data_IF_169248013724
#
_entry.id   IF_169248013724
#
_cell.length_a   1.000
_cell.length_b   1.000
_cell.length_c   1.000
_cell.angle_alpha   90.00
_cell.angle_beta   90.00
_cell.angle_gamma   90.00
#
_symmetry.space_group_name_H-M   'P 1'
#
loop_
_entity.id
_entity.type
_entity.pdbx_description
1 polymer ?
#
# COMPACT_ATOMS: atom_id res chain seq x y z
N UNK A 1 16.99 0.50 -1.80
CA UNK A 1 17.92 1.38 -1.25
C UNK A 1 17.60 3.05 -1.81
N UNK A 2 16.50 3.30 -1.74
CA UNK A 2 16.23 3.84 -2.92
C UNK A 2 14.88 5.11 -2.81
N UNK A 3 14.95 5.97 -1.90
CA UNK A 3 14.94 7.56 -2.25
C UNK A 3 15.41 8.94 -1.18
N UNK A 4 16.23 8.11 -0.05
CA UNK A 4 17.52 8.66 0.12
C UNK A 4 18.51 8.72 -0.95
N UNK A 5 18.56 7.60 -2.17
CA UNK A 5 19.47 7.42 -2.71
C UNK A 5 19.23 7.83 -4.27
N UNK A 6 17.70 7.79 -4.79
CA UNK A 6 17.06 7.96 -5.97
C UNK A 6 16.94 10.02 -6.05
N UNK A 7 17.17 10.59 -5.45
CA UNK A 7 17.51 12.03 -5.10
C UNK A 7 19.12 11.91 -5.33
N UNK A 8 19.80 11.03 -5.33
CA UNK A 8 21.26 10.99 -4.88
C UNK A 8 21.95 10.68 -6.07
N UNK A 9 21.08 9.49 -7.03
CA UNK A 9 21.62 8.78 -8.48
C UNK A 9 22.28 9.67 -9.50
N UNK A 10 21.63 10.65 -9.69
CA UNK A 10 22.29 11.60 -10.74
C UNK A 10 22.93 13.02 -10.57
N UNK A 11 24.21 12.89 -10.23
CA UNK A 11 25.32 13.59 -10.40
C UNK A 11 26.16 13.72 -9.19
N UNK A 12 27.39 12.74 -9.30
CA UNK A 12 28.40 12.95 -8.47
C UNK A 12 28.65 12.84 -7.09
N UNK A 13 29.16 11.55 -6.30
CA UNK A 13 28.91 11.72 -4.70
C UNK A 13 29.64 12.85 -3.81
N UNK A 14 30.82 13.95 -4.22
CA UNK A 14 31.06 14.90 -4.19
C UNK A 14 29.88 16.35 -4.06
N UNK A 15 29.21 16.70 -4.62
CA UNK A 15 28.63 18.16 -5.01
C UNK A 15 27.17 18.57 -3.56
N UNK A 16 26.85 17.47 -3.13
CA UNK A 16 25.52 17.56 -1.90
C UNK A 16 26.40 18.02 -0.81
N UNK A 17 27.50 17.78 -0.30
CA UNK A 17 28.05 18.23 0.92
C UNK A 17 29.01 19.45 0.47
N UNK A 18 29.26 19.74 -0.69
CA UNK A 18 29.82 20.93 -0.78
C UNK A 18 28.31 22.54 -1.15
N UNK A 19 27.32 22.06 -0.83
CA UNK A 19 26.47 23.29 -0.68
C UNK A 19 26.15 23.88 0.55
N UNK A 20 26.09 24.93 1.22
CA UNK A 20 26.07 25.83 2.15
C UNK A 20 24.48 25.34 3.45
N UNK A 21 23.68 24.45 2.35
CA UNK A 21 22.62 24.03 3.00
C UNK A 21 23.00 22.03 3.92
N UNK A 22 24.04 21.67 3.79
CA UNK A 22 24.06 20.82 4.50
C UNK A 22 24.16 20.54 5.32
N UNK A 23 24.26 21.12 6.58
CA UNK A 23 24.67 21.21 7.88
C UNK A 23 22.66 21.46 8.23
N UNK A 24 21.90 22.48 7.74
CA UNK A 24 20.81 23.01 7.61
C UNK A 24 19.71 21.55 7.73
N UNK A 25 20.17 21.05 6.20
CA UNK A 25 19.25 20.15 5.88
C UNK A 25 19.23 18.52 7.01
N UNK A 26 20.52 18.03 7.36
CA UNK A 26 20.98 17.33 8.40
C UNK A 26 20.33 17.60 9.62
N UNK A 27 20.68 18.54 10.14
CA UNK A 27 19.85 18.98 11.70
C UNK A 27 18.48 19.21 10.97
N UNK A 28 17.67 19.61 10.25
CA UNK A 28 16.14 19.66 10.25
C UNK A 28 15.79 18.30 9.94
N UNK A 29 16.62 17.40 9.16
CA UNK A 29 16.36 15.57 9.11
C UNK A 29 16.56 15.24 10.54
N UNK A 30 17.18 15.13 11.34
CA UNK A 30 17.22 14.97 12.56
C UNK A 30 16.06 15.29 14.04
N UNK A 31 15.95 16.71 13.71
CA UNK A 31 14.52 17.48 14.18
C UNK A 31 13.74 16.54 13.65
N UNK A 32 12.94 16.40 12.73
CA UNK A 32 11.80 15.40 12.10
C UNK A 32 12.20 13.98 13.12
N UNK A 33 13.43 13.40 12.60
CA UNK A 33 13.08 11.65 13.23
C UNK A 33 12.70 11.88 14.41
N UNK A 34 13.42 12.74 15.76
CA UNK A 34 13.31 12.95 16.82
C UNK A 34 11.45 13.24 17.30
N UNK A 35 10.48 14.08 16.46
CA UNK A 35 9.56 14.16 16.56
C UNK A 35 8.36 13.09 15.84
N UNK A 36 8.68 11.48 15.35
CA UNK A 36 8.33 10.91 14.87
C UNK A 36 7.43 10.29 15.93
N UNK A 37 6.72 9.36 15.18
CA UNK A 37 5.44 8.35 16.29
C UNK A 37 6.50 7.58 16.89
N UNK A 38 6.25 7.40 18.35
CA UNK A 38 6.72 5.97 18.53
C UNK A 38 6.14 5.19 18.50
N UNK A 39 6.93 4.11 17.79
CA UNK A 39 6.22 2.12 17.56
C UNK A 39 6.61 1.67 19.34
N UNK A 40 5.86 1.15 19.32
CA UNK A 40 5.85 0.15 20.69
C UNK A 40 5.81 -0.71 20.56
N UNK A 41 5.23 -1.52 19.22
CA UNK A 41 5.72 -2.84 19.56
C UNK A 41 4.44 -3.84 19.75
N UNK A 42 2.76 -3.47 20.32
CA UNK A 42 1.82 -3.93 20.82
C UNK A 42 1.20 -4.32 20.14
N UNK A 43 0.98 -4.01 18.76
CA UNK A 43 0.03 -5.11 17.85
C UNK A 43 -0.11 -6.49 17.95
N UNK A 44 -1.36 -6.76 18.47
CA UNK A 44 -1.71 -8.22 18.28
C UNK A 44 -1.26 -9.24 16.94
N UNK A 45 -0.84 -8.34 15.57
CA UNK A 45 -0.76 -8.83 14.31
C UNK A 45 0.83 -8.93 14.30
N UNK A 46 1.87 -8.12 15.64
CA UNK A 46 3.21 -8.52 15.15
C UNK A 46 3.93 -9.92 14.10
N UNK A 47 3.76 -10.88 14.89
CA UNK A 47 3.99 -12.18 14.11
C UNK A 47 3.59 -11.86 12.96
N UNK A 48 2.72 -11.51 12.07
CA UNK A 48 2.60 -11.37 10.61
C UNK A 48 3.71 -10.43 10.14
N UNK A 49 4.15 -9.73 10.75
CA UNK A 49 4.65 -8.55 10.14
C UNK A 49 5.57 -8.93 8.60
N UNK A 50 6.30 -9.88 9.12
CA UNK A 50 7.59 -10.35 8.41
C UNK A 50 6.48 -10.77 6.45
N UNK A 51 5.22 -11.86 7.00
CA UNK A 51 4.40 -12.21 5.80
C UNK A 51 3.99 -10.84 5.12
N UNK A 52 3.40 -9.51 5.87
CA UNK A 52 3.17 -8.27 5.45
C UNK A 52 4.09 -7.96 4.82
N UNK A 53 5.26 -7.65 5.24
CA UNK A 53 6.48 -6.65 4.41
C UNK A 53 7.34 -7.47 2.97
N UNK A 54 7.03 -9.46 3.20
CA UNK A 54 7.30 -9.82 1.83
C UNK A 54 6.10 -9.76 0.89
N UNK A 55 4.82 -9.68 1.19
CA UNK A 55 3.87 -9.08 0.49
C UNK A 55 4.22 -7.67 -0.41
N UNK A 56 4.47 -6.87 0.66
CA UNK A 56 4.53 -5.40 0.30
C UNK A 56 5.57 -4.96 -0.60
N UNK A 57 7.10 -6.26 -0.38
CA UNK A 57 7.72 -6.51 -1.40
C UNK A 57 7.47 -6.59 -3.23
N UNK A 58 6.80 -7.63 -2.86
CA UNK A 58 6.30 -8.46 -4.12
C UNK A 58 4.84 -7.54 -4.76
N UNK A 59 4.31 -6.48 -3.97
CA UNK A 59 3.54 -5.12 -5.07
C UNK A 59 4.82 -4.55 -5.30
N UNK A 60 5.81 -3.49 -4.23
CA UNK A 60 6.56 -2.84 -4.83
C UNK A 60 7.62 -3.10 -5.65
N UNK A 61 7.72 -4.39 -6.13
CA UNK A 61 8.43 -4.40 -7.37
C UNK A 61 7.62 -4.65 -8.40
N UNK A 62 6.01 -5.26 -8.50
CA UNK A 62 5.30 -5.03 -9.52
C UNK A 62 4.78 -3.51 -9.94
N UNK A 63 4.80 -2.33 -9.45
CA UNK A 63 4.67 -1.45 -9.29
C UNK A 63 5.65 -0.52 -9.58
N UNK A 64 6.66 -0.95 -9.24
CA UNK A 64 8.07 -0.20 -9.77
C UNK A 64 8.02 0.79 -8.44
N UNK A 65 7.61 0.64 -7.53
CA UNK A 65 7.79 1.86 -6.39
C UNK A 65 9.38 1.97 -5.25
N UNK A 66 9.57 3.27 -5.35
CA UNK A 66 11.22 3.34 -4.94
C UNK A 66 11.33 2.68 -3.57
N UNK A 67 12.53 2.82 -3.14
CA UNK A 67 12.70 1.75 -2.09
C UNK A 67 12.01 3.16 -0.48
N UNK A 68 12.27 4.07 -1.07
CA UNK A 68 11.45 5.12 0.30
C UNK A 68 10.57 5.00 0.69
N UNK A 69 9.37 4.77 -0.54
CA UNK A 69 7.82 4.44 -0.61
C UNK A 69 8.06 3.12 0.31
N UNK A 70 8.77 2.41 -0.07
CA UNK A 70 8.36 1.07 0.91
C UNK A 70 9.16 1.50 2.05
N UNK A 71 9.85 2.35 2.52
CA UNK A 71 10.02 2.38 3.90
C UNK A 71 9.44 3.59 4.57
N UNK A 72 8.72 4.00 3.83
CA UNK A 72 7.89 4.92 4.43
C UNK A 72 6.30 4.22 4.55
N UNK A 73 5.83 3.21 3.63
CA UNK A 73 4.43 2.28 3.78
C UNK A 73 5.15 1.70 4.96
N UNK A 74 6.22 0.78 5.15
CA UNK A 74 6.75 0.35 6.49
C UNK A 74 6.44 0.60 7.53
N UNK A 75 7.08 2.05 7.72
CA UNK A 75 6.87 3.04 8.76
C UNK A 75 5.31 3.46 9.07
N UNK A 76 4.35 3.65 8.01
CA UNK A 76 3.10 3.81 8.43
C UNK A 76 2.51 2.67 8.99
N UNK A 77 2.53 1.45 8.49
CA UNK A 77 1.93 0.13 8.87
C UNK A 77 2.44 0.04 10.04
N UNK A 78 3.62 -0.27 10.40
CA UNK A 78 3.59 -0.52 11.75
C UNK A 78 2.91 0.93 12.35
N UNK A 79 3.32 1.82 12.41
CA UNK A 79 2.28 2.57 13.60
C UNK A 79 0.87 2.72 13.42
N UNK A 80 0.02 2.14 12.56
CA UNK A 80 -1.01 2.08 12.50
C UNK A 80 -1.48 0.77 13.26
N UNK A 81 -0.26 -0.67 13.03
CA UNK A 81 -0.90 -1.65 13.84
C UNK A 81 -0.64 -1.36 15.35
N UNK A 82 0.05 -0.30 15.65
CA UNK A 82 0.64 -0.15 17.08
C UNK A 82 -0.68 0.30 17.78
N UNK A 83 -1.72 0.80 16.99
CA UNK A 83 -2.22 1.98 17.22
C UNK A 83 -3.76 1.19 17.24
N UNK A 84 -4.13 -0.11 16.57
CA UNK A 84 -5.20 -0.47 16.13
C UNK A 84 -5.75 -2.13 16.07
N UNK A 85 -6.44 -2.45 16.39
CA UNK A 85 -6.61 -4.38 16.47
C UNK A 85 -7.31 -4.36 15.14
N UNK A 86 -6.80 -4.73 14.00
CA UNK A 86 -6.82 -5.51 13.00
C UNK A 86 -6.99 -6.76 12.65
N UNK A 87 -8.27 -6.88 12.24
CA UNK A 87 -8.33 -8.61 12.00
C UNK A 87 -7.35 -9.11 10.41
N UNK A 88 -7.07 -10.19 9.84
CA UNK A 88 -5.88 -10.44 9.26
C UNK A 88 -6.58 -10.69 8.17
N UNK A 89 -7.92 -10.24 7.66
CA UNK A 89 -8.20 -10.15 6.43
C UNK A 89 -8.66 -8.87 6.04
N UNK A 90 -8.26 -7.93 6.82
CA UNK A 90 -7.74 -6.39 6.34
C UNK A 90 -6.53 -5.87 6.02
N UNK A 91 -5.83 -6.88 6.57
CA UNK A 91 -4.21 -6.45 6.34
C UNK A 91 -3.48 -6.16 4.78
N UNK A 92 -4.19 -6.70 4.49
CA UNK A 92 -3.67 -6.38 2.19
C UNK A 92 -4.10 -5.51 2.20
N UNK A 93 -5.60 -4.56 3.23
CA UNK A 93 -6.00 -3.25 2.24
C UNK A 93 -5.23 -2.40 3.10
N UNK A 94 -4.90 -2.64 4.25
CA UNK A 94 -3.82 -1.46 4.87
C UNK A 94 -2.21 -1.53 4.62
N UNK A 95 -1.71 -2.62 4.49
CA UNK A 95 -0.54 -2.58 3.02
C UNK A 95 -0.61 -1.77 2.34
N UNK A 96 -2.01 -1.75 1.46
CA UNK A 96 -2.03 -0.68 -0.24
C UNK A 96 -2.48 0.33 0.06
N UNK A 97 -3.37 0.79 1.27
CA UNK A 97 -3.18 2.20 1.67
C UNK A 97 -2.06 2.77 2.01
N UNK A 98 -0.75 2.38 3.31
CA UNK A 98 0.37 2.47 3.29
C UNK A 98 1.00 2.81 2.35
N UNK A 99 1.06 1.89 1.28
CA UNK A 99 1.54 2.34 -0.36
C UNK A 99 1.35 3.42 -0.98
N UNK A 100 0.14 3.50 -1.08
CA UNK A 100 -0.59 4.85 -1.50
C UNK A 100 -0.23 5.61 -1.30
N UNK A 101 -0.24 5.62 0.51
CA UNK A 101 -0.19 7.54 1.39
C UNK A 101 1.81 7.63 1.26
N UNK A 102 2.27 6.65 0.88
CA UNK A 102 3.68 6.53 0.69
C UNK A 102 4.10 7.57 -0.40
N UNK A 103 3.42 6.91 -1.51
CA UNK A 103 3.97 7.18 -3.33
C UNK A 103 3.80 8.45 -3.24
N UNK A 104 4.88 9.43 -3.68
CA UNK A 104 4.15 10.99 -4.23
C UNK A 104 3.44 10.86 -5.49
N UNK A 105 3.61 10.26 -6.16
CA UNK A 105 2.15 10.23 -7.51
C UNK A 105 1.28 10.57 -6.88
N UNK A 106 0.78 9.95 -5.68
CA UNK A 106 -0.06 10.26 -5.27
C UNK A 106 -0.73 11.36 -3.53
N UNK A 107 0.06 12.33 -3.69
CA UNK A 107 0.93 13.31 -3.13
C UNK A 107 -0.18 14.31 -3.78
N UNK A 108 -0.41 14.36 -5.25
CA UNK A 108 -1.27 15.35 -6.17
C UNK A 108 -2.59 15.10 -6.27
N UNK A 109 -3.05 13.80 -5.63
CA UNK A 109 -4.09 13.02 -5.51
C UNK A 109 -5.00 13.58 -4.31
N UNK A 110 -6.34 14.23 -4.50
CA UNK A 110 -7.12 14.76 -3.17
C UNK A 110 -7.30 13.32 -2.52
N UNK A 111 -7.08 13.84 -1.23
CA UNK A 111 -7.18 12.25 -0.23
C UNK A 111 -8.28 11.70 -0.30
N UNK A 112 -9.44 12.82 -0.51
CA UNK A 112 -10.75 11.72 -0.34
C UNK A 112 -10.83 11.35 -1.79
N UNK A 113 -10.22 11.70 -2.74
CA UNK A 113 -10.62 10.67 -4.13
C UNK A 113 -9.33 9.10 -3.64
N UNK A 114 -8.51 8.95 -3.28
CA UNK A 114 -7.81 7.72 -3.02
C UNK A 114 -8.57 7.04 -1.65
N UNK A 115 -9.36 7.73 -0.39
CA UNK A 115 -10.14 7.38 -0.12
C UNK A 115 -11.43 6.54 -0.43
N UNK A 116 -11.73 7.05 -1.41
CA UNK A 116 -13.20 6.91 -2.28
C UNK A 116 -13.03 5.33 -3.24
N UNK A 117 -11.47 4.86 -3.77
CA UNK A 117 -10.93 4.43 -4.30
C UNK A 117 -11.06 2.84 -3.66
N UNK A 118 -10.23 3.35 -1.79
CA UNK A 118 -10.32 2.22 -1.75
C UNK A 118 -11.03 1.53 -1.28
N UNK A 119 -12.17 2.35 -0.40
CA UNK A 119 -14.40 1.77 -0.01
C UNK A 119 -14.55 1.56 -1.41
N UNK A 120 -14.24 1.63 -2.97
CA UNK A 120 -14.76 1.09 -3.92
C UNK A 120 -14.07 -0.51 -4.23
N UNK A 121 -12.94 -0.29 -3.64
CA UNK A 121 -11.89 -1.64 -3.95
C UNK A 121 -12.44 -2.90 -3.11
N UNK A 122 -11.96 -2.19 -1.87
CA UNK A 122 -12.77 -3.16 -0.94
C UNK A 122 -14.31 -3.62 -0.95
N UNK A 123 -15.13 -2.70 -0.99
CA UNK A 123 -16.62 -3.46 -1.53
C UNK A 123 -16.86 -3.95 -2.64
N UNK A 124 -15.72 -4.21 -3.63
CA UNK A 124 -15.27 -5.11 -4.89
C UNK A 124 -14.73 -6.44 -4.18
N UNK A 125 -14.13 -6.00 -3.67
CA UNK A 125 -13.31 -7.65 -2.85
C UNK A 125 -14.18 -7.96 -1.89
N UNK A 126 -15.67 -7.17 -1.09
CA UNK A 126 -16.44 -8.09 -0.35
C UNK A 126 -17.29 -8.43 -1.22
N UNK A 127 -17.46 -8.35 -2.50
CA UNK A 127 -18.77 -8.83 -3.63
C UNK A 127 -20.18 -7.89 -3.26
N UNK A 128 -19.95 -7.00 -2.30
CA UNK A 128 -20.72 -6.13 -1.65
C UNK A 128 -21.54 -4.95 -3.58
N UNK A 129 -22.72 -5.11 -3.34
CA UNK A 129 -23.64 -4.77 -4.59
C UNK A 129 -25.23 -3.75 -4.62
N UNK A 130 -24.38 -2.58 -4.51
CA UNK A 130 -23.30 -2.20 -5.85
C UNK A 130 -22.29 -1.78 -4.98
N UNK A 131 -21.20 -2.01 -5.88
CA UNK A 131 -20.17 -1.14 -5.12
C UNK A 131 -19.84 -0.04 -5.01
N UNK A 132 -20.61 0.82 -5.51
CA UNK A 132 -20.49 1.91 -5.81
C UNK A 132 -21.80 2.86 -5.44
N UNK A 133 -22.65 3.31 -4.29
CA UNK A 133 -24.10 3.16 -4.39
C UNK A 133 -24.33 5.19 -4.56
N UNK A 134 -25.47 4.89 -4.73
CA UNK A 134 -25.85 6.57 -4.98
C UNK A 134 -25.58 7.26 -4.01
N UNK A 135 -25.65 6.73 -2.74
CA UNK A 135 -25.42 7.05 -0.93
C UNK A 135 -24.01 7.75 -0.88
N UNK A 136 -22.98 6.49 -1.66
CA UNK A 136 -21.79 7.22 -1.60
C UNK A 136 -21.12 7.89 -2.16
N UNK A 137 -21.66 7.98 -3.37
CA UNK A 137 -21.85 9.30 -4.69
C UNK A 137 -22.42 10.71 -3.63
N UNK A 138 -23.82 10.31 -3.46
CA UNK A 138 -23.87 11.92 -2.68
C UNK A 138 -23.10 12.42 -1.19
N UNK A 139 -22.46 11.19 -0.60
CA UNK A 139 -21.84 11.57 0.76
C UNK A 139 -20.38 12.34 0.19
N UNK A 140 -19.58 11.63 -0.70
CA UNK A 140 -18.08 12.06 -1.16
C UNK A 140 -18.04 12.95 -2.43
N UNK A 141 -19.58 12.95 -3.11
CA UNK A 141 -19.01 14.17 -4.60
C UNK A 141 -18.37 13.24 -5.60
N UNK A 142 -18.21 11.71 -5.45
CA UNK A 142 -17.47 10.79 -6.29
C UNK A 142 -18.31 9.77 -7.72
N UNK A 143 -18.57 10.64 -8.49
CA UNK A 143 -18.75 8.98 -9.51
C UNK A 143 -17.98 8.00 -9.84
N UNK A 144 -18.76 6.95 -9.73
CA UNK A 144 -17.49 5.68 -10.27
C UNK A 144 -16.75 5.87 -11.45
N UNK A 145 -16.95 6.36 -12.27
CA UNK A 145 -15.87 6.75 -13.91
C UNK A 145 -14.67 7.65 -13.04
N UNK A 146 -14.74 8.16 -11.96
CA UNK A 146 -13.71 8.93 -11.45
C UNK A 146 -13.20 8.02 -10.84
N UNK A 147 -13.43 7.23 -10.20
CA UNK A 147 -12.81 6.40 -9.75
C UNK A 147 -12.20 5.24 -10.13
N UNK A 148 -13.10 4.50 -11.33
CA UNK A 148 -12.25 3.20 -11.56
C UNK A 148 -11.36 3.59 -12.29
N UNK A 149 -10.03 4.22 -12.50
CA UNK A 149 -8.80 3.99 -12.73
C UNK A 149 -7.82 3.55 -11.30
N UNK A 150 -8.24 4.00 -10.28
CA UNK A 150 -7.52 3.92 -9.42
C UNK A 150 -8.09 2.79 -8.68
N UNK A 151 -9.30 2.08 -8.66
CA UNK A 151 -9.75 1.01 -8.33
C UNK A 151 -9.34 -0.17 -8.80
N UNK A 152 -8.81 -0.05 -10.60
CA UNK A 152 -8.31 -0.68 -11.22
C UNK A 152 -7.02 -1.26 -10.61
N UNK A 153 -6.35 -0.17 -10.26
CA UNK A 153 -5.26 -0.07 -10.04
C UNK A 153 -4.63 -0.43 -8.83
N UNK A 154 -5.83 -0.78 -7.74
CA UNK A 154 -5.76 -1.36 -6.62
C UNK A 154 -6.10 -2.54 -6.69
N UNK A 155 -7.04 -2.87 -7.91
CA UNK A 155 -7.80 -4.43 -7.52
C UNK A 155 -6.43 -5.76 -8.34
N UNK A 156 -5.50 -5.11 -9.23
CA UNK A 156 -4.09 -5.29 -10.08
C UNK A 156 -3.26 -5.30 -8.72
N UNK A 157 -3.21 -4.44 -8.11
CA UNK A 157 -1.92 -4.96 -7.01
C UNK A 157 -3.02 -6.03 -6.19
N UNK A 158 -3.92 -6.17 -5.49
CA UNK A 158 -4.35 -7.15 -4.81
C UNK A 158 -4.47 -8.59 -5.29
N UNK A 159 -4.61 -8.51 -6.62
CA UNK A 159 -5.11 -9.90 -7.28
C UNK A 159 -2.83 -10.25 -7.75
N UNK A 160 -2.59 -9.48 -7.10
CA UNK A 160 -0.97 -11.05 -7.24
C UNK A 160 -1.18 -11.50 -6.29
N UNK A 161 -1.83 -12.35 -5.41
CA UNK A 161 -2.00 -13.08 -5.16
C UNK A 161 -2.52 -14.61 -5.97
N UNK A 162 -3.08 -14.30 -6.84
CA UNK A 162 -4.01 -15.51 -7.73
C UNK A 162 -3.16 -16.23 -8.45
N UNK A 163 -1.53 -15.74 -9.03
CA UNK A 163 -0.74 -16.46 -9.22
C UNK A 163 0.04 -16.72 -8.37
N UNK A 164 0.19 -16.64 -7.34
CA UNK A 164 1.53 -16.99 -6.11
C UNK A 164 1.23 -17.92 -5.11
N UNK A 165 -0.34 -18.71 -5.54
CA UNK A 165 -0.88 -19.86 -4.92
C UNK A 165 -0.65 -21.32 -5.64
N UNK A 166 0.74 -21.46 -6.32
CA UNK A 166 1.00 -22.51 -7.13
C UNK A 166 2.74 -22.70 -6.95
N UNK A 167 2.90 -23.15 -5.44
CA UNK A 167 4.29 -23.33 -5.54
C UNK A 167 4.46 -23.95 -3.48
N UNK A 168 4.20 -25.18 -3.75
CA UNK A 168 4.47 -25.79 -1.86
C UNK A 168 3.87 -26.02 -1.24
N UNK A 169 2.47 -26.92 -0.66
CA UNK A 169 3.33 -28.20 -0.42
C UNK A 169 2.56 -29.48 -1.56
N UNK A 170 3.02 -30.55 -1.28
CA UNK A 170 3.22 -32.03 -1.85
C UNK A 170 1.72 -32.53 -1.66
N UNK A 171 1.52 -33.46 -2.88
CA UNK A 171 0.75 -34.64 -2.55
C UNK A 171 0.52 -35.22 -1.67
N UNK A 172 -1.08 -35.41 -1.07
CA UNK A 172 -2.18 -36.33 -0.81
C UNK A 172 -2.91 -36.30 -1.04
N UNK A 173 -3.91 -37.24 -2.16
CA UNK A 173 -5.50 -37.53 -2.89
C UNK A 173 -6.49 -37.08 -1.72
N UNK A 174 -7.63 -36.15 -2.67
CA UNK A 174 -8.66 -36.44 -2.59
C UNK A 174 -9.94 -35.09 -2.69
N UNK A 175 -10.44 -35.69 -3.60
CA UNK A 175 -11.58 -34.88 -4.39
C UNK A 175 -12.12 -33.11 -3.63
N UNK A 176 -12.17 -32.41 -4.66
CA UNK A 176 -13.09 -31.02 -4.84
C UNK A 176 -12.86 -30.20 -5.68
N UNK A 177 -13.05 -30.16 -6.85
CA UNK A 177 -13.51 -28.89 -7.42
C UNK A 177 -12.85 -27.90 -7.85
N UNK A 178 -12.70 -27.27 -8.75
CA UNK A 178 -11.85 -25.96 -9.03
C UNK A 178 -13.11 -24.97 -9.64
N UNK A 179 -12.69 -23.39 -8.55
CA UNK A 179 -13.47 -22.66 -8.65
C UNK A 179 -12.43 -21.48 -9.31
N UNK A 180 -13.49 -21.80 -10.62
CA UNK A 180 -13.33 -20.86 -11.57
C UNK A 180 -13.00 -19.25 -11.35
N UNK A 181 -11.65 -18.81 -10.92
CA UNK A 181 -12.08 -16.96 -11.11
C UNK A 181 -12.08 -16.40 -12.69
N UNK A 182 -13.51 -16.79 -13.39
CA UNK A 182 -13.59 -15.71 -14.17
C UNK A 182 -14.35 -14.33 -13.85
N UNK A 183 -12.99 -14.07 -14.71
CA UNK A 183 -13.62 -11.95 -14.92
C UNK A 183 -14.88 -11.61 -14.59
N UNK A 184 -15.25 -11.11 -13.44
CA UNK A 184 -16.24 -9.87 -12.93
C UNK A 184 -16.49 -9.07 -14.21
N UNK A 185 -17.21 -9.15 -15.17
CA UNK A 185 -17.69 -8.30 -16.30
C UNK A 185 -18.74 -7.52 -15.15
N UNK A 186 -17.97 -6.35 -15.27
CA UNK A 186 -18.91 -4.90 -14.61
C UNK A 186 -20.04 -3.97 -15.92
N UNK A 187 -21.10 -4.94 -15.43
CA UNK A 187 -22.35 -3.79 -16.31
C UNK A 187 -22.95 -2.77 -15.33
#
# INVERSE_FOLDING_TARGET
>A
MCCIRYYFLMTSEEEWLIGSYHKDIHNYLRLKERKRFIYRGQSPQLHLRKSMIEWMNMICLKMEFCTSVQHLAVYLLDIFMDNHTIYDDHLRMVIIGCLMVADPAFINFTPSLVAASCIASTRICLTITPCWSKHLENLTNYKYPQLKPYVEMLLNALDTDLSTSESHCSEINGNSTPVSTKCIAIT
#
